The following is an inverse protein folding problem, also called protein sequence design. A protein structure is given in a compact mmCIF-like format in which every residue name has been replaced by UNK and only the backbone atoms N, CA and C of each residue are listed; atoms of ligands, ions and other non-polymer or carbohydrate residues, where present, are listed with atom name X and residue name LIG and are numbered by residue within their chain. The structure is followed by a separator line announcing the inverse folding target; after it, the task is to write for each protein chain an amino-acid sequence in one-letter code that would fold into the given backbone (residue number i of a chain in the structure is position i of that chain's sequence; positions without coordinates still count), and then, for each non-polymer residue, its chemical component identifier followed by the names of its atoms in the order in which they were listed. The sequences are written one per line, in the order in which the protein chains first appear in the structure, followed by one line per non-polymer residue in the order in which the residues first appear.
data_IF_980464058134
#
_entry.id   IF_980464058134
#
_cell.length_a   1.000
_cell.length_b   1.000
_cell.length_c   1.000
_cell.angle_alpha   90.00
_cell.angle_beta   90.00
_cell.angle_gamma   90.00
#
_symmetry.space_group_name_H-M   'P 1'
#
loop_
_entity.id
_entity.type
_entity.pdbx_description
1 polymer ?
#
# COMPACT_ATOMS: atom_id res chain seq x y z
N UNK A 1 -15.50 71.73 54.33
CA UNK A 1 -14.96 70.26 53.74
C UNK A 1 -15.43 69.27 53.41
N UNK A 2 -15.06 69.16 51.72
CA UNK A 2 -16.05 68.47 51.34
C UNK A 2 -15.49 66.18 51.43
N UNK A 3 -16.36 65.85 51.59
CA UNK A 3 -15.75 64.15 52.23
C UNK A 3 -15.32 63.87 50.69
N UNK A 4 -14.59 62.94 50.35
CA UNK A 4 -14.29 62.61 49.44
C UNK A 4 -14.18 61.10 50.02
N UNK A 5 -15.25 60.09 49.06
CA UNK A 5 -15.55 58.93 49.52
C UNK A 5 -14.81 58.18 47.91
N UNK A 6 -13.26 57.66 47.90
CA UNK A 6 -12.85 56.91 46.95
C UNK A 6 -13.01 55.75 46.93
N UNK A 7 -13.46 55.25 45.22
CA UNK A 7 -14.20 54.08 44.66
C UNK A 7 -13.07 53.76 43.84
N UNK A 8 -12.65 52.66 44.14
CA UNK A 8 -11.80 52.03 43.50
C UNK A 8 -12.20 50.83 42.30
N UNK A 9 -11.72 50.77 41.14
CA UNK A 9 -12.71 50.08 40.30
C UNK A 9 -11.31 49.13 39.76
N UNK A 10 -11.40 47.28 40.51
CA UNK A 10 -10.65 46.30 39.79
C UNK A 10 -11.50 45.86 39.17
N UNK A 11 -10.41 44.68 38.34
CA UNK A 11 -11.04 44.09 37.03
C UNK A 11 -11.99 43.33 37.34
N UNK A 12 -11.97 42.88 38.50
CA UNK A 12 -13.40 41.81 38.75
C UNK A 12 -14.72 42.51 39.76
N UNK A 13 -14.64 44.11 39.94
CA UNK A 13 -15.79 45.00 40.45
C UNK A 13 -14.96 45.96 41.09
N UNK A 14 -16.02 47.13 41.57
CA UNK A 14 -15.69 48.39 41.99
C UNK A 14 -15.31 47.95 43.70
N UNK A 15 -14.95 48.21 44.39
CA UNK A 15 -14.41 47.65 45.91
C UNK A 15 -14.14 49.09 46.45
N UNK A 16 -14.86 49.59 47.45
CA UNK A 16 -14.57 51.02 48.36
C UNK A 16 -12.99 50.79 48.92
N UNK A 17 -12.38 51.71 49.90
CA UNK A 17 -11.64 52.19 50.31
C UNK A 17 -12.35 51.15 51.78
N UNK A 18 -13.41 51.57 52.14
CA UNK A 18 -14.25 51.10 53.24
C UNK A 18 -14.22 49.25 53.10
N UNK A 19 -14.41 48.79 52.21
CA UNK A 19 -14.46 47.10 52.29
C UNK A 19 -13.41 46.93 52.54
N UNK A 20 -12.16 47.63 52.06
CA UNK A 20 -10.86 46.52 51.94
C UNK A 20 -10.44 46.69 53.63
N UNK A 21 -10.51 47.98 54.13
CA UNK A 21 -10.88 48.24 55.91
C UNK A 21 -11.22 47.27 56.77
N UNK A 22 -12.43 46.85 56.21
CA UNK A 22 -13.59 45.68 56.81
C UNK A 22 -12.80 44.45 56.83
N UNK A 23 -11.95 44.18 55.23
CA UNK A 23 -11.95 43.20 55.83
C UNK A 23 -10.04 42.85 56.39
N UNK A 24 -10.06 43.69 56.46
CA UNK A 24 -8.21 43.76 57.02
C UNK A 24 -8.66 43.72 58.86
N UNK A 25 -9.67 44.13 58.72
CA UNK A 25 -10.58 43.81 60.59
C UNK A 25 -10.96 42.87 60.51
N UNK A 26 -11.25 41.95 60.10
CA UNK A 26 -12.35 40.76 59.57
C UNK A 26 -13.11 40.73 59.63
N UNK A 27 -14.36 41.95 59.65
CA UNK A 27 -15.48 42.24 59.64
C UNK A 27 -16.22 41.59 58.58
N UNK A 28 -15.52 41.36 57.07
CA UNK A 28 -16.14 41.40 55.96
C UNK A 28 -15.33 40.18 55.61
N UNK A 29 -15.93 39.04 54.56
CA UNK A 29 -14.83 37.77 54.08
C UNK A 29 -14.12 37.97 53.29
N UNK A 30 -12.90 37.42 52.85
CA UNK A 30 -11.75 37.46 52.44
C UNK A 30 -12.43 37.65 50.22
N UNK A 31 -11.60 37.97 49.70
CA UNK A 31 -11.99 37.85 48.23
C UNK A 31 -12.08 36.69 47.71
N UNK A 32 -12.92 36.46 47.11
CA UNK A 32 -12.14 34.98 45.72
C UNK A 32 -11.04 35.22 45.11
N UNK A 33 -10.13 34.60 44.75
CA UNK A 33 -9.12 34.90 44.29
C UNK A 33 -9.43 35.17 43.11
N UNK A 34 -8.75 36.16 42.14
CA UNK A 34 -8.37 36.62 41.17
C UNK A 34 -8.47 35.44 39.75
N UNK A 35 -9.42 35.38 39.19
CA UNK A 35 -9.54 34.20 38.03
C UNK A 35 -8.68 34.54 36.91
N UNK A 36 -7.14 33.69 37.37
CA UNK A 36 -5.78 34.07 35.78
C UNK A 36 -6.58 32.99 34.85
N UNK A 37 -7.00 33.19 33.97
CA UNK A 37 -6.90 32.38 32.81
C UNK A 37 -5.42 31.90 32.62
N UNK A 38 -5.39 30.32 32.31
CA UNK A 38 -3.73 29.78 31.69
C UNK A 38 -3.85 30.56 30.38
N UNK A 39 -2.15 30.65 31.04
CA UNK A 39 -1.43 30.88 29.30
C UNK A 39 -1.76 30.40 28.14
N UNK A 40 -1.99 31.22 27.16
CA UNK A 40 -2.37 31.01 26.02
C UNK A 40 -1.23 30.05 25.40
N UNK A 41 -2.02 28.27 25.12
CA UNK A 41 -0.92 27.53 24.35
C UNK A 41 -1.34 27.29 22.66
N UNK A 42 -0.67 27.72 21.54
CA UNK A 42 -1.53 27.65 20.12
C UNK A 42 -1.22 26.13 20.14
N UNK A 43 -2.98 26.01 19.68
CA UNK A 43 -2.30 24.67 19.11
C UNK A 43 -1.98 23.82 18.10
N UNK A 44 -1.28 22.78 18.59
CA UNK A 44 -0.30 22.03 17.71
C UNK A 44 -1.16 22.07 15.93
N UNK A 45 -0.89 22.43 15.43
CA UNK A 45 -0.80 21.93 14.30
C UNK A 45 -0.28 21.18 13.27
N UNK A 46 -1.25 19.96 12.77
CA UNK A 46 -0.63 18.69 11.89
C UNK A 46 0.67 19.22 11.31
N UNK A 47 0.71 20.40 10.51
CA UNK A 47 1.57 21.00 9.13
C UNK A 47 2.86 21.45 10.47
N UNK A 48 2.77 22.07 11.66
CA UNK A 48 3.64 22.57 12.47
C UNK A 48 4.79 21.21 12.55
N UNK A 49 4.74 19.96 12.54
CA UNK A 49 5.56 19.12 12.48
C UNK A 49 6.64 18.83 11.53
N UNK A 50 8.00 18.97 12.54
CA UNK A 50 8.94 18.93 11.47
C UNK A 50 9.16 17.70 10.83
N UNK A 51 9.38 17.71 9.28
CA UNK A 51 9.06 16.77 8.26
C UNK A 51 10.96 16.16 8.08
N UNK A 52 11.04 15.55 9.04
CA UNK A 52 12.15 14.73 9.44
C UNK A 52 12.48 13.47 8.61
N UNK A 53 13.33 12.29 8.21
CA UNK A 53 13.70 11.61 7.73
C UNK A 53 12.35 10.53 8.36
N UNK A 54 12.18 10.76 9.54
CA UNK A 54 11.29 9.06 10.32
C UNK A 54 9.70 9.47 9.59
N UNK A 55 9.37 10.94 9.35
CA UNK A 55 8.31 11.44 8.64
C UNK A 55 8.35 10.69 6.95
N UNK A 56 9.46 10.88 6.56
CA UNK A 56 10.01 10.47 5.03
C UNK A 56 9.63 8.82 4.76
N UNK A 57 10.29 7.89 5.86
CA UNK A 57 10.37 6.82 6.08
C UNK A 57 8.81 6.08 6.11
N UNK A 58 8.01 6.95 6.49
CA UNK A 58 6.81 6.41 6.97
C UNK A 58 5.82 6.46 5.58
N UNK A 59 6.40 7.05 4.62
CA UNK A 59 5.40 7.28 3.82
C UNK A 59 5.30 5.97 2.58
N UNK A 60 3.95 5.80 1.85
CA UNK A 60 3.73 5.26 1.14
C UNK A 60 4.26 5.94 -0.49
N UNK A 61 5.00 4.90 -1.51
CA UNK A 61 5.35 5.62 -2.80
C UNK A 61 4.92 6.49 -3.34
N UNK A 62 3.90 6.64 -3.23
CA UNK A 62 2.88 7.53 -3.87
C UNK A 62 3.05 8.88 -3.05
N UNK A 63 2.76 8.74 -1.66
CA UNK A 63 2.87 10.00 -0.83
C UNK A 63 3.98 10.52 -1.11
N UNK A 64 5.46 10.23 -1.21
CA UNK A 64 6.83 10.15 -1.62
C UNK A 64 6.83 10.68 -3.37
N UNK A 65 5.56 10.85 -3.64
CA UNK A 65 5.18 11.70 -5.13
C UNK A 65 4.79 12.90 -5.02
N UNK A 66 3.41 12.22 -4.53
CA UNK A 66 2.85 13.69 -3.93
C UNK A 66 3.13 14.75 -3.22
N UNK A 67 4.38 14.44 -2.23
CA UNK A 67 4.86 15.30 -1.76
C UNK A 67 5.99 16.72 -2.52
N UNK A 68 6.42 15.90 -3.96
CA UNK A 68 7.70 16.60 -4.67
C UNK A 68 7.64 17.92 -4.82
N UNK A 69 5.86 18.54 -4.91
CA UNK A 69 5.73 19.91 -5.38
C UNK A 69 5.48 20.82 -3.59
N UNK A 70 6.01 20.29 -2.59
CA UNK A 70 6.13 20.39 -1.43
C UNK A 70 7.47 21.83 -1.16
N UNK A 71 6.49 22.64 -0.92
CA UNK A 71 7.74 23.72 -1.02
C UNK A 71 8.48 23.89 0.52
N UNK A 72 8.14 23.33 1.89
CA UNK A 72 8.65 23.81 2.66
C UNK A 72 9.55 21.90 2.54
N UNK A 73 10.08 21.18 1.95
CA UNK A 73 10.56 20.22 1.79
C UNK A 73 11.68 20.66 0.76
N UNK A 74 11.32 21.36 -0.24
CA UNK A 74 12.10 21.96 -1.39
C UNK A 74 13.13 23.04 -0.84
N UNK A 75 12.97 23.38 0.34
CA UNK A 75 14.10 24.14 1.01
C UNK A 75 15.38 23.27 1.44
N UNK A 76 15.31 22.38 1.71
CA UNK A 76 16.20 21.22 2.17
C UNK A 76 16.88 20.16 1.05
N UNK A 77 18.03 20.21 0.83
CA UNK A 77 18.46 19.88 -0.65
C UNK A 77 19.43 18.60 0.35
N UNK A 78 19.30 18.44 1.13
CA UNK A 78 19.48 17.26 1.87
C UNK A 78 18.41 16.40 2.11
N UNK A 79 17.08 16.72 2.59
CA UNK A 79 15.77 16.14 2.52
C UNK A 79 15.47 15.60 1.14
N UNK A 80 15.48 16.70 0.23
CA UNK A 80 15.23 16.19 -0.95
C UNK A 80 15.67 14.82 -1.73
N UNK A 81 17.20 14.86 -1.69
CA UNK A 81 18.25 13.72 -2.24
C UNK A 81 17.85 12.84 -1.38
N UNK A 82 17.80 12.71 -0.25
CA UNK A 82 16.97 11.55 0.83
C UNK A 82 15.77 10.61 0.69
N UNK A 83 14.80 11.96 0.10
CA UNK A 83 13.39 11.30 -0.45
C UNK A 83 13.58 10.64 -1.88
N UNK A 84 14.46 11.53 -2.93
CA UNK A 84 14.59 10.71 -4.16
C UNK A 84 15.40 9.02 -4.15
N UNK A 85 16.22 9.23 -3.08
CA UNK A 85 16.84 8.21 -3.08
C UNK A 85 16.15 6.95 -2.19
N UNK A 86 15.09 6.99 -1.16
CA UNK A 86 13.90 6.24 -0.71
C UNK A 86 13.10 5.90 -2.74
N UNK A 87 12.79 7.04 -2.72
CA UNK A 87 11.41 6.42 -3.88
C UNK A 87 12.31 5.39 -4.41
N UNK A 88 13.75 5.79 -5.22
CA UNK A 88 14.64 4.97 -5.91
C UNK A 88 15.12 3.95 -5.66
N UNK A 89 15.17 3.19 -3.60
CA UNK A 89 15.46 2.11 -3.70
C UNK A 89 13.60 1.38 -3.52
N UNK A 90 12.73 2.26 -3.26
CA UNK A 90 11.54 1.33 -3.46
C UNK A 90 11.14 1.07 -5.02
N UNK A 91 11.30 2.22 -5.91
CA UNK A 91 11.48 1.80 -7.28
C UNK A 91 12.40 0.77 -7.81
N UNK A 92 13.35 0.16 -6.94
CA UNK A 92 14.25 -0.89 -7.48
C UNK A 92 13.62 -1.93 -6.77
N UNK A 93 13.63 -1.95 -5.87
CA UNK A 93 13.02 -3.35 -5.31
C UNK A 93 11.58 -3.60 -5.86
N UNK A 94 11.01 -2.63 -6.48
CA UNK A 94 9.82 -3.41 -7.43
C UNK A 94 10.04 -3.21 -8.59
N UNK A 95 11.38 -3.55 -9.02
CA UNK A 95 12.17 -3.64 -10.24
C UNK A 95 11.78 -5.26 -10.71
N UNK A 96 10.56 -5.12 -10.85
CA UNK A 96 9.43 -6.30 -11.11
C UNK A 96 10.16 -6.75 -12.64
N UNK A 97 10.64 -8.14 -12.67
CA UNK A 97 10.99 -8.21 -13.84
C UNK A 97 10.01 -8.30 -15.10
N UNK A 98 10.11 -7.74 -16.09
CA UNK A 98 8.83 -7.49 -16.93
C UNK A 98 8.79 -8.77 -17.83
N UNK A 99 7.74 -9.77 -17.52
CA UNK A 99 7.64 -11.08 -18.38
C UNK A 99 6.01 -10.68 -19.08
N UNK A 100 6.32 -9.89 -20.58
CA UNK A 100 5.37 -9.10 -21.01
C UNK A 100 4.64 -10.36 -22.32
N UNK A 101 5.19 -11.46 -21.85
CA UNK A 101 4.73 -12.25 -23.15
C UNK A 101 4.55 -14.12 -22.93
N UNK A 102 4.43 -14.43 -23.47
CA UNK A 102 3.80 -16.75 -22.55
C UNK A 102 5.29 -17.42 -23.91
N UNK A 103 6.23 -18.14 -22.49
CA UNK A 103 7.86 -18.04 -23.11
C UNK A 103 7.35 -19.81 -23.14
N UNK A 104 7.44 -20.28 -24.65
CA UNK A 104 7.55 -21.91 -24.43
C UNK A 104 9.15 -22.40 -23.60
N UNK A 105 8.84 -23.10 -23.11
CA UNK A 105 9.72 -24.26 -22.56
C UNK A 105 9.99 -25.22 -22.41
N UNK A 106 11.18 -25.96 -22.20
CA UNK A 106 11.58 -27.59 -22.68
C UNK A 106 11.67 -28.53 -21.17
N UNK A 107 11.29 -29.27 -21.12
CA UNK A 107 11.58 -30.37 -19.63
C UNK A 107 12.92 -29.95 -18.75
N UNK A 108 13.73 -29.72 -19.85
CA UNK A 108 14.81 -29.60 -18.70
C UNK A 108 14.83 -28.11 -18.28
N UNK A 109 14.25 -27.29 -18.93
CA UNK A 109 14.36 -25.96 -18.49
C UNK A 109 12.92 -25.52 -17.28
N UNK A 110 12.08 -26.34 -17.34
CA UNK A 110 11.22 -26.86 -16.42
C UNK A 110 11.54 -26.40 -15.23
N UNK A 111 12.45 -27.15 -14.36
CA UNK A 111 13.18 -26.44 -13.43
C UNK A 111 14.15 -25.35 -12.70
N UNK A 112 14.76 -24.75 -13.84
CA UNK A 112 15.00 -23.57 -13.84
C UNK A 112 14.26 -22.32 -14.18
N UNK A 113 13.35 -22.02 -14.97
CA UNK A 113 12.50 -21.26 -15.30
C UNK A 113 10.77 -20.98 -14.16
N UNK A 114 10.98 -22.19 -13.93
CA UNK A 114 9.54 -22.77 -12.89
C UNK A 114 10.31 -22.81 -11.33
N UNK A 115 10.70 -23.57 -11.01
CA UNK A 115 11.07 -23.85 -9.63
C UNK A 115 12.19 -23.30 -9.30
N UNK A 116 12.82 -22.56 -9.83
CA UNK A 116 14.14 -21.61 -9.52
C UNK A 116 13.73 -20.51 -10.26
N UNK A 117 12.68 -19.55 -10.35
CA UNK A 117 11.79 -18.69 -11.03
C UNK A 117 12.27 -16.68 -10.33
N UNK A 118 13.27 -17.09 -8.63
CA UNK A 118 13.50 -15.82 -7.85
C UNK A 118 12.06 -16.05 -7.13
N UNK A 119 12.79 -15.39 -5.69
CA UNK A 119 11.77 -14.81 -4.96
C UNK A 119 10.58 -13.66 -5.22
N UNK A 120 9.81 -13.83 -4.74
CA UNK A 120 8.42 -13.32 -5.28
C UNK A 120 7.85 -13.14 -7.11
N UNK A 121 8.87 -14.09 -7.34
CA UNK A 121 8.15 -13.91 -9.09
C UNK A 121 7.62 -15.41 -8.81
N UNK A 122 5.79 -14.80 -9.44
CA UNK A 122 4.46 -16.02 -9.65
C UNK A 122 5.43 -16.40 -10.86
N UNK A 123 5.12 -18.12 -11.07
CA UNK A 123 4.97 -18.73 -12.37
C UNK A 123 3.62 -19.47 -12.51
N UNK A 124 3.52 -19.22 -13.72
CA UNK A 124 1.97 -19.77 -14.72
C UNK A 124 2.52 -20.33 -15.54
N UNK A 125 1.96 -22.19 -15.29
CA UNK A 125 2.85 -22.96 -16.08
C UNK A 125 1.31 -23.70 -17.14
N UNK A 126 1.38 -23.39 -18.64
CA UNK A 126 0.35 -24.24 -19.13
C UNK A 126 0.74 -25.37 -19.74
N UNK A 127 0.38 -26.67 -19.65
CA UNK A 127 0.73 -28.06 -19.83
C UNK A 127 -0.60 -28.17 -20.98
N UNK A 128 0.10 -28.17 -22.63
CA UNK A 128 -1.26 -28.12 -23.56
C UNK A 128 -0.41 -29.69 -24.53
N UNK A 129 -1.25 -29.59 -25.30
CA UNK A 129 -0.76 -29.99 -26.44
C UNK A 129 -1.82 -30.07 -27.34
N UNK A 130 -0.76 -30.25 -28.96
CA UNK A 130 -1.45 -29.77 -30.20
C UNK A 130 -2.62 -30.92 -30.45
N UNK A 131 -3.51 -30.27 -30.98
CA UNK A 131 -5.14 -30.89 -31.50
C UNK A 131 -6.22 -30.89 -30.28
N UNK A 132 -6.07 -30.21 -29.37
CA UNK A 132 -7.00 -29.92 -28.84
C UNK A 132 -7.29 -28.42 -28.46
N UNK A 133 -8.83 -28.53 -28.81
CA UNK A 133 -9.46 -27.04 -29.06
C UNK A 133 -9.33 -26.38 -27.83
N UNK A 134 -9.51 -26.97 -26.69
CA UNK A 134 -9.68 -25.73 -25.51
C UNK A 134 -8.54 -25.73 -24.98
N UNK A 135 -7.03 -25.83 -25.35
CA UNK A 135 -5.93 -25.49 -24.98
C UNK A 135 -5.55 -24.20 -25.90
N UNK A 136 -6.01 -23.99 -27.26
CA UNK A 136 -5.60 -23.34 -28.03
C UNK A 136 -6.53 -21.86 -27.30
N UNK A 137 -7.66 -22.31 -26.81
CA UNK A 137 -8.63 -20.97 -25.77
C UNK A 137 -7.68 -20.45 -25.03
N UNK A 138 -7.19 -21.35 -23.78
CA UNK A 138 -6.27 -20.75 -23.05
C UNK A 138 -5.39 -19.89 -23.32
N UNK A 139 -4.87 -20.22 -24.15
CA UNK A 139 -3.48 -20.06 -24.77
C UNK A 139 -3.43 -18.80 -25.05
N UNK A 140 -4.55 -18.13 -25.86
CA UNK A 140 -4.75 -16.64 -26.13
C UNK A 140 -4.97 -16.30 -25.11
N UNK A 141 -6.07 -17.15 -24.02
CA UNK A 141 -6.28 -15.64 -23.01
C UNK A 141 -4.92 -15.71 -21.89
N UNK A 142 -4.24 -16.59 -21.72
CA UNK A 142 -2.74 -16.14 -21.22
C UNK A 142 -1.88 -15.00 -21.86
N UNK A 143 -1.71 -15.43 -23.17
CA UNK A 143 -0.91 -14.30 -24.02
C UNK A 143 -1.73 -12.40 -23.91
N UNK A 144 -3.03 -12.64 -23.73
CA UNK A 144 -3.70 -11.55 -22.95
C UNK A 144 -3.42 -10.85 -21.43
N UNK A 145 -3.18 -11.68 -20.23
CA UNK A 145 -3.06 -11.77 -19.23
C UNK A 145 -1.23 -11.75 -19.09
N UNK A 146 -0.40 -12.09 -19.91
CA UNK A 146 1.09 -11.63 -20.13
C UNK A 146 1.40 -10.22 -19.91
N UNK A 147 0.51 -9.82 -20.69
CA UNK A 147 0.26 -8.15 -21.28
C UNK A 147 0.19 -7.55 -20.39
N UNK A 148 -1.01 -7.34 -19.57
CA UNK A 148 -1.81 -7.34 -18.21
C UNK A 148 -0.78 -7.26 -17.43
N UNK A 149 -0.19 -8.34 -17.04
CA UNK A 149 0.33 -8.77 -15.55
C UNK A 149 2.32 -8.54 -16.35
N UNK A 150 2.50 -7.75 -16.03
CA UNK A 150 4.35 -8.18 -16.45
C UNK A 150 4.96 -8.46 -15.15
N UNK A 151 4.58 -8.47 -14.01
CA UNK A 151 5.25 -8.91 -12.69
C UNK A 151 5.12 -10.72 -12.32
N UNK A 152 4.32 -11.39 -13.66
CA UNK A 152 4.28 -12.79 -13.55
C UNK A 152 4.78 -13.41 -14.56
N UNK A 153 5.48 -14.64 -14.98
CA UNK A 153 5.66 -15.46 -15.57
C UNK A 153 5.02 -16.66 -15.91
N UNK A 154 4.67 -16.49 -17.31
CA UNK A 154 3.68 -16.87 -18.80
C UNK A 154 4.62 -17.94 -18.73
N UNK A 155 4.12 -19.38 -19.20
CA UNK A 155 5.13 -20.12 -19.66
C UNK A 155 4.26 -21.42 -20.70
N UNK A 156 4.35 -21.85 -21.41
CA UNK A 156 3.84 -23.37 -21.70
C UNK A 156 4.79 -24.14 -22.00
N UNK A 157 4.58 -25.24 -21.86
CA UNK A 157 5.42 -26.32 -22.57
C UNK A 157 3.99 -27.67 -22.46
N UNK A 158 4.83 -28.83 -23.61
CA UNK A 158 4.34 -29.92 -23.97
C UNK A 158 3.91 -30.77 -22.47
N UNK A 159 2.37 -31.35 -22.52
CA UNK A 159 2.17 -32.03 -21.37
C UNK A 159 3.23 -33.38 -21.41
N UNK A 160 3.48 -34.12 -22.36
CA UNK A 160 4.49 -35.06 -22.43
C UNK A 160 6.05 -35.16 -21.93
N UNK A 161 6.13 -33.73 -22.52
CA UNK A 161 7.82 -33.25 -22.21
C UNK A 161 7.92 -32.46 -20.68
N UNK A 162 6.53 -32.40 -20.05
CA UNK A 162 6.42 -32.09 -18.48
C UNK A 162 6.43 -33.29 -17.78
N UNK A 163 5.75 -33.94 -18.45
CA UNK A 163 5.23 -35.55 -17.34
C UNK A 163 4.85 -36.56 -18.09
N UNK A 164 5.62 -37.73 -18.40
CA UNK A 164 5.51 -38.79 -19.14
C UNK A 164 4.39 -39.10 -18.89
N UNK A 165 3.37 -39.87 -19.65
CA UNK A 165 2.59 -40.02 -20.32
C UNK A 165 1.02 -39.40 -19.53
N UNK A 166 0.95 -38.21 -19.16
CA UNK A 166 0.37 -37.63 -18.66
C UNK A 166 -1.28 -37.57 -19.53
N UNK A 167 -2.48 -38.01 -18.74
CA UNK A 167 -3.25 -38.13 -19.09
C UNK A 167 -4.59 -36.92 -19.39
N UNK A 168 -4.08 -37.27 -21.72
CA UNK A 168 -5.04 -36.26 -22.28
C UNK A 168 -5.87 -35.72 -21.56
N UNK A 169 -7.22 -36.30 -21.41
CA UNK A 169 -8.62 -35.43 -20.91
C UNK A 169 -8.57 -34.38 -19.63
N UNK A 170 -7.26 -34.81 -19.12
CA UNK A 170 -6.56 -33.51 -17.65
C UNK A 170 -6.26 -31.89 -18.74
N UNK A 171 -5.61 -31.86 -19.85
CA UNK A 171 -5.76 -31.33 -20.68
C UNK A 171 -7.18 -30.03 -21.00
N UNK A 172 -6.88 -28.83 -20.92
CA UNK A 172 -5.64 -28.11 -20.41
C UNK A 172 -5.20 -28.25 -19.18
N UNK A 173 -4.01 -28.14 -18.87
CA UNK A 173 -3.67 -27.99 -17.24
C UNK A 173 -2.89 -26.63 -17.01
N UNK A 174 -3.13 -25.91 -15.68
CA UNK A 174 -2.54 -24.98 -15.42
C UNK A 174 -2.13 -25.00 -14.04
N UNK A 175 -0.96 -24.72 -13.96
CA UNK A 175 -0.18 -24.88 -12.17
C UNK A 175 0.40 -23.58 -12.50
N UNK A 176 -0.09 -23.42 -11.23
CA UNK A 176 0.64 -21.88 -10.50
C UNK A 176 1.85 -21.70 -9.14
N UNK A 177 2.54 -21.61 -9.58
CA UNK A 177 4.18 -21.72 -8.95
C UNK A 177 3.97 -20.37 -7.60
N UNK A 178 4.93 -19.61 -6.76
CA UNK A 178 5.18 -19.37 -6.10
C UNK A 178 6.61 -19.33 -5.38
N UNK A 179 7.42 -19.09 -5.43
CA UNK A 179 8.80 -19.41 -4.32
C UNK A 179 9.25 -21.33 -4.28
N UNK A 180 9.04 -21.58 -5.24
CA UNK A 180 9.30 -23.02 -6.05
C UNK A 180 8.32 -23.83 -5.57
N UNK A 181 6.89 -23.65 -4.56
CA UNK A 181 6.06 -24.21 -4.76
C UNK A 181 4.77 -23.86 -5.23
N UNK A 182 3.73 -25.24 -5.30
CA UNK A 182 2.70 -25.38 -5.93
C UNK A 182 1.63 -24.17 -5.16
N UNK A 183 0.80 -23.29 -5.90
CA UNK A 183 -0.07 -22.32 -5.08
C UNK A 183 -1.94 -23.00 -5.48
N UNK A 184 -1.52 -23.35 -6.92
CA UNK A 184 -3.12 -23.64 -7.57
C UNK A 184 -2.98 -24.84 -8.80
N UNK A 185 -3.30 -25.94 -8.74
CA UNK A 185 -3.69 -27.06 -9.92
C UNK A 185 -4.90 -26.91 -10.32
N UNK A 186 -5.00 -26.59 -11.17
CA UNK A 186 -6.71 -26.46 -12.89
C UNK A 186 -6.54 -27.98 -13.83
N UNK A 187 -6.74 -28.65 -13.80
CA UNK A 187 -6.83 -29.58 -14.42
C UNK A 187 -8.06 -30.15 -15.51
N UNK A 188 -8.53 -29.96 -16.64
CA UNK A 188 -9.00 -30.20 -17.38
C UNK A 188 -10.09 -28.83 -18.20
N UNK A 189 -10.83 -28.99 -18.95
CA UNK A 189 -11.95 -27.89 -19.22
C UNK A 189 -13.07 -27.57 -18.15
N UNK A 190 -13.29 -28.72 -17.31
CA UNK A 190 -14.34 -28.69 -16.11
C UNK A 190 -13.69 -27.29 -14.81
N UNK A 191 -12.27 -27.13 -14.79
CA UNK A 191 -11.86 -26.57 -13.45
C UNK A 191 -12.22 -25.07 -14.18
N UNK A 192 -12.37 -24.79 -15.37
CA UNK A 192 -12.48 -23.32 -15.78
C UNK A 192 -14.00 -22.71 -15.70
N UNK A 193 -14.95 -23.33 -15.49
CA UNK A 193 -16.66 -23.56 -15.34
C UNK A 193 -17.24 -23.53 -16.59
N UNK A 194 -18.55 -23.66 -16.36
CA UNK A 194 -19.27 -23.81 -17.32
C UNK A 194 -18.99 -23.32 -19.12
N UNK A 195 -18.55 -22.31 -18.95
CA UNK A 195 -18.34 -21.79 -20.16
C UNK A 195 -16.71 -21.30 -20.39
N UNK A 196 -16.27 -22.08 -20.93
CA UNK A 196 -14.67 -21.94 -21.71
C UNK A 196 -14.94 -20.83 -22.59
N UNK A 197 -15.63 -19.36 -22.35
CA UNK A 197 -15.17 -18.52 -23.25
C UNK A 197 -13.74 -17.77 -22.24
N UNK A 198 -13.06 -16.86 -23.35
CA UNK A 198 -11.62 -16.11 -22.70
C UNK A 198 -11.83 -15.02 -22.13
N UNK A 199 -13.40 -14.70 -21.74
CA UNK A 199 -13.91 -13.81 -20.64
C UNK A 199 -14.14 -14.56 -19.14
N UNK A 200 -14.23 -15.91 -19.26
CA UNK A 200 -14.89 -16.25 -17.96
C UNK A 200 -13.30 -16.95 -17.60
N UNK A 201 -12.45 -17.59 -18.73
CA UNK A 201 -11.06 -17.92 -17.93
C UNK A 201 -10.68 -16.87 -17.56
N UNK A 202 -10.56 -15.35 -18.20
CA UNK A 202 -9.68 -14.66 -17.64
C UNK A 202 -10.73 -13.83 -16.19
N UNK A 203 -11.64 -14.11 -15.94
CA UNK A 203 -12.16 -13.56 -14.74
C UNK A 203 -11.92 -14.53 -13.72
N UNK A 204 -11.66 -15.87 -13.65
CA UNK A 204 -11.17 -16.62 -12.95
C UNK A 204 -9.80 -16.52 -11.88
N UNK A 205 -8.91 -16.60 -13.77
CA UNK A 205 -7.41 -16.42 -13.37
C UNK A 205 -6.88 -15.19 -13.06
N UNK A 206 -7.61 -14.44 -13.35
CA UNK A 206 -7.62 -12.75 -13.14
C UNK A 206 -7.57 -12.46 -11.57
N UNK A 207 -8.81 -13.01 -11.29
CA UNK A 207 -9.87 -12.58 -9.93
C UNK A 207 -8.14 -13.37 -8.60
N UNK A 208 -8.30 -14.62 -8.83
CA UNK A 208 -6.71 -15.52 -8.74
C UNK A 208 -5.42 -14.70 -8.55
N UNK A 209 -4.88 -14.17 -9.68
CA UNK A 209 -3.86 -13.49 -9.69
C UNK A 209 -3.76 -12.36 -9.18
N UNK A 210 -4.70 -11.66 -9.25
CA UNK A 210 -5.06 -10.33 -8.24
C UNK A 210 -5.15 -10.55 -6.58
N UNK A 211 -5.64 -11.52 -6.29
CA UNK A 211 -5.33 -12.04 -5.00
C UNK A 211 -3.94 -12.26 -4.56
N UNK A 212 -3.09 -12.66 -5.39
CA UNK A 212 -1.91 -13.33 -5.28
C UNK A 212 -1.21 -12.19 -6.07
N UNK A 213 -1.00 -10.97 -6.31
CA UNK A 213 -0.29 -9.86 -6.19
C UNK A 213 -0.78 -8.46 -5.42
N UNK A 214 -1.71 -9.10 -4.23
CA UNK A 214 -1.89 -7.86 -3.41
C UNK A 214 -1.34 -8.51 -2.17
#
# INVERSE_FOLDING_TARGET
MGDYHFVYKDVEGASTQWDDIQRKLGNLPEKPPAFKPPPFTPASDQDSIPKDKSFLDSKTEEELEFLEDDLDLDDDRFLQEYRKKRLTEMREATKIVRFGSVVPISGSDFVREVSQAGPDVWVVVLLYKDGYAECGVLMKCLEELAVKYPGTKFVKIVSTDCIPNYPDHNLPTLLVYNNGAVKANYAGSRSFGRRCTPEGNFSCLASDLLFLSA
#
